data_IF_956966990862
#
_entry.id   IF_956966990862
#
_cell.length_a   1.000
_cell.length_b   1.000
_cell.length_c   1.000
_cell.angle_alpha   90.00
_cell.angle_beta   90.00
_cell.angle_gamma   90.00
#
_symmetry.space_group_name_H-M   'P 1'
#
loop_
_entity.id
_entity.type
_entity.pdbx_description
1 polymer ?
#
# COMPACT_ATOMS: atom_id res chain seq x y z
N UNK A 1 -1.31 -0.07 0.59
CA UNK A 1 -2.31 1.54 1.38
C UNK A 1 -3.97 0.35 0.69
N UNK A 2 -4.06 -0.16 1.78
CA UNK A 2 -5.54 -0.77 1.61
C UNK A 2 -6.81 0.38 2.08
N UNK A 3 -7.37 0.54 1.36
CA UNK A 3 -8.60 1.53 2.06
C UNK A 3 -9.71 0.70 2.70
N UNK A 4 -10.14 0.31 3.35
CA UNK A 4 -10.95 -0.68 4.38
C UNK A 4 -12.34 -0.44 3.28
N UNK A 5 -12.72 -1.60 3.20
CA UNK A 5 -14.44 -1.58 2.70
C UNK A 5 -15.86 -0.94 3.40
N UNK A 6 -15.73 -0.82 4.42
CA UNK A 6 -16.51 -0.07 5.11
C UNK A 6 -16.33 1.41 5.16
N UNK A 7 -15.15 1.82 4.88
CA UNK A 7 -15.02 3.15 5.09
C UNK A 7 -16.00 3.79 3.35
N UNK A 8 -15.45 3.15 2.73
CA UNK A 8 -15.55 2.91 1.32
C UNK A 8 -17.48 3.34 0.94
N UNK A 9 -18.16 2.12 1.96
CA UNK A 9 -19.16 1.54 1.78
C UNK A 9 -19.92 3.08 2.56
N UNK A 10 -19.47 3.40 3.77
CA UNK A 10 -19.79 4.61 4.54
C UNK A 10 -20.10 6.14 3.97
N UNK A 11 -18.91 5.97 3.51
CA UNK A 11 -19.04 7.87 2.42
C UNK A 11 -19.90 7.30 1.45
N UNK A 12 -20.06 6.31 0.37
CA UNK A 12 -21.06 6.49 -0.52
C UNK A 12 -22.20 6.02 0.05
N UNK A 13 -23.00 5.71 1.31
CA UNK A 13 -23.95 6.19 1.65
C UNK A 13 -23.93 7.60 2.37
N UNK A 14 -22.79 8.35 3.05
CA UNK A 14 -23.12 9.59 3.36
C UNK A 14 -23.29 10.81 2.16
N UNK A 15 -22.35 10.17 1.10
CA UNK A 15 -22.68 10.78 -0.26
C UNK A 15 -23.96 10.63 -0.90
N UNK A 16 -24.56 9.62 -0.94
CA UNK A 16 -25.92 9.67 -1.36
C UNK A 16 -27.00 10.52 -0.60
N UNK A 17 -27.10 10.37 0.71
CA UNK A 17 -27.88 11.05 1.86
C UNK A 17 -27.84 12.52 1.40
N UNK A 18 -26.41 13.02 1.49
CA UNK A 18 -26.27 14.71 1.24
C UNK A 18 -26.59 15.01 0.05
N UNK A 19 -26.57 14.18 -0.87
CA UNK A 19 -27.08 14.67 -2.21
C UNK A 19 -28.65 13.88 -2.85
N UNK A 20 -29.41 13.83 -1.92
CA UNK A 20 -30.48 13.59 -2.15
C UNK A 20 -31.99 14.30 -2.87
N UNK A 21 -31.77 15.97 -2.30
CA UNK A 21 -32.65 16.53 -2.85
C UNK A 21 -31.55 17.70 -3.75
N UNK A 22 -30.68 17.54 -4.09
CA UNK A 22 -29.57 18.12 -4.85
C UNK A 22 -30.00 17.82 -6.52
N UNK A 23 -30.13 18.54 -7.63
CA UNK A 23 -30.04 18.29 -8.60
C UNK A 23 -28.93 17.52 -9.13
N UNK A 24 -28.82 16.68 -10.33
CA UNK A 24 -27.70 16.13 -11.07
C UNK A 24 -26.51 16.62 -10.81
N UNK A 25 -25.50 16.61 -10.59
CA UNK A 25 -23.88 16.83 -10.88
C UNK A 25 -23.16 16.03 -10.87
N UNK A 26 -21.99 16.14 -11.21
CA UNK A 26 -20.91 15.35 -11.39
C UNK A 26 -20.20 15.56 -9.30
N UNK A 27 -20.24 14.52 -8.97
CA UNK A 27 -19.80 14.89 -7.35
C UNK A 27 -18.09 14.07 -8.04
N UNK A 28 -17.38 14.68 -7.34
CA UNK A 28 -15.66 13.62 -7.43
C UNK A 28 -15.50 13.82 -5.61
N UNK A 29 -15.42 12.71 -5.35
CA UNK A 29 -15.08 12.63 -3.72
C UNK A 29 -13.86 11.50 -3.91
N UNK A 30 -12.50 11.92 -2.97
CA UNK A 30 -11.63 11.67 -2.80
C UNK A 30 -11.98 11.22 -1.17
N UNK A 31 -11.34 9.66 -1.21
CA UNK A 31 -11.55 8.58 0.27
C UNK A 31 -10.28 8.20 0.44
N UNK A 32 -9.55 8.45 1.59
CA UNK A 32 -8.54 8.07 2.14
C UNK A 32 -8.19 7.62 3.09
N UNK A 33 -7.40 7.30 3.81
CA UNK A 33 -7.26 6.90 5.24
C UNK A 33 -6.60 8.36 6.12
N UNK A 34 -7.35 8.22 7.33
CA UNK A 34 -7.19 9.60 8.05
C UNK A 34 -5.62 10.03 7.88
N UNK A 35 -5.64 11.60 8.06
CA UNK A 35 -4.14 11.83 8.67
C UNK A 35 -3.99 12.25 10.00
N UNK A 36 -4.82 11.81 10.80
CA UNK A 36 -5.01 11.29 12.49
C UNK A 36 -3.57 10.74 12.91
N UNK A 37 -3.61 9.68 12.21
CA UNK A 37 -2.91 8.19 12.36
C UNK A 37 -1.83 8.28 10.98
N UNK A 38 -1.56 9.29 10.22
CA UNK A 38 -0.86 9.39 9.49
C UNK A 38 0.53 7.75 9.86
N UNK A 39 0.09 6.67 9.41
CA UNK A 39 0.64 5.73 9.07
C UNK A 39 2.30 5.52 8.20
N UNK A 40 2.89 5.90 8.11
CA UNK A 40 4.90 6.66 7.57
C UNK A 40 4.65 4.64 6.87
N UNK A 41 5.13 5.29 5.85
CA UNK A 41 5.72 3.54 4.80
C UNK A 41 7.02 3.41 5.81
N UNK A 42 7.94 3.59 6.39
CA UNK A 42 8.69 2.97 6.73
C UNK A 42 8.25 2.39 8.15
N UNK A 43 6.88 2.90 9.02
CA UNK A 43 6.96 2.29 9.90
C UNK A 43 5.97 0.90 9.65
N UNK A 44 5.46 0.71 8.46
CA UNK A 44 4.96 -0.36 7.96
C UNK A 44 5.93 -1.71 7.27
N UNK A 45 7.09 -1.18 6.92
CA UNK A 45 8.43 -1.63 6.49
C UNK A 45 8.82 -2.22 7.46
N UNK A 46 9.07 -1.49 8.74
CA UNK A 46 9.41 -1.93 9.80
C UNK A 46 8.42 -3.27 10.66
N UNK A 47 6.97 -3.57 10.28
CA UNK A 47 6.24 -4.43 11.27
C UNK A 47 5.88 -5.15 10.40
N UNK A 48 6.26 -4.95 8.93
CA UNK A 48 6.64 -6.35 7.78
C UNK A 48 7.76 -7.11 8.42
N UNK A 49 9.14 -6.27 8.30
CA UNK A 49 9.75 -7.23 8.65
C UNK A 49 10.10 -7.75 9.82
N UNK A 50 9.97 -6.97 11.17
CA UNK A 50 9.65 -8.21 12.51
C UNK A 50 8.60 -9.06 12.42
N UNK A 51 7.61 -8.68 11.83
CA UNK A 51 6.95 -9.73 11.52
C UNK A 51 6.95 -11.20 10.60
N UNK A 52 7.95 -10.90 9.73
CA UNK A 52 8.48 -12.25 8.85
C UNK A 52 9.60 -12.59 9.65
N UNK A 53 10.58 -11.90 10.52
CA UNK A 53 11.62 -12.41 10.50
C UNK A 53 11.60 -13.28 12.35
N UNK A 54 9.90 -12.89 12.90
CA UNK A 54 9.30 -13.95 13.86
C UNK A 54 8.84 -15.21 12.75
N UNK A 55 8.13 -14.95 12.13
CA UNK A 55 7.08 -15.83 11.72
C UNK A 55 7.65 -16.15 10.15
N UNK A 56 9.07 -16.93 9.98
CA UNK A 56 9.57 -16.93 8.25
C UNK A 56 8.54 -17.65 7.91
N UNK A 57 8.59 -17.16 6.39
CA UNK A 57 7.89 -18.06 5.22
C UNK A 57 9.18 -19.46 4.89
N UNK A 58 8.31 -20.30 4.67
CA UNK A 58 9.30 -21.27 3.68
C UNK A 58 9.62 -21.76 2.44
N UNK A 59 10.45 -21.61 1.63
CA UNK A 59 10.54 -21.88 0.10
C UNK A 59 9.73 -23.47 0.14
N UNK A 60 10.04 -23.93 -1.24
CA UNK A 60 9.13 -25.15 -1.35
C UNK A 60 10.26 -26.29 -1.12
N UNK A 61 11.54 -25.94 -0.43
CA UNK A 61 12.48 -26.89 -0.31
C UNK A 61 11.96 -26.85 1.36
N UNK A 62 11.10 -26.00 2.30
CA UNK A 62 11.07 -26.18 3.51
C UNK A 62 12.41 -25.33 3.99
N UNK A 63 12.54 -24.65 4.01
CA UNK A 63 14.05 -23.13 4.28
C UNK A 63 13.28 -22.54 4.43
N UNK A 64 13.75 -21.78 5.75
CA UNK A 64 13.05 -20.39 5.65
C UNK A 64 13.80 -18.96 5.18
N UNK A 65 12.66 -18.31 4.16
CA UNK A 65 13.17 -17.40 3.18
C UNK A 65 14.05 -16.21 4.27
N UNK A 66 15.30 -16.02 4.25
CA UNK A 66 15.87 -15.00 4.76
C UNK A 66 15.65 -13.49 4.01
N UNK A 67 14.97 -12.45 4.93
CA UNK A 67 14.30 -11.63 4.72
C UNK A 67 14.83 -10.31 5.09
N UNK A 68 16.01 -9.28 4.02
CA UNK A 68 16.34 -7.63 4.62
C UNK A 68 16.10 -6.89 4.67
N UNK A 69 15.86 -6.02 5.56
CA UNK A 69 15.66 -4.85 5.43
C UNK A 69 15.71 -4.00 4.48
N UNK A 70 16.69 -3.96 3.95
CA UNK A 70 17.71 -3.43 2.50
C UNK A 70 17.03 -3.29 1.17
N UNK A 71 15.88 -4.33 1.34
CA UNK A 71 14.51 -4.88 0.37
C UNK A 71 13.54 -4.02 0.06
N UNK A 72 13.56 -3.07 1.44
CA UNK A 72 12.27 -1.91 1.27
C UNK A 72 13.48 -0.93 1.32
N UNK A 73 12.94 -0.29 0.56
CA UNK A 73 13.36 1.37 0.52
C UNK A 73 12.72 2.59 1.02
N UNK A 74 13.56 2.87 1.58
CA UNK A 74 13.20 4.11 2.64
C UNK A 74 12.69 5.59 2.21
N UNK A 75 12.65 5.47 0.62
CA UNK A 75 12.21 6.71 -0.12
C UNK A 75 11.82 6.24 -1.35
N UNK A 76 11.04 6.99 -2.15
CA UNK A 76 10.03 7.13 -3.04
C UNK A 76 11.44 7.18 -4.30
N UNK A 77 11.95 7.85 -4.26
CA UNK A 77 13.28 7.85 -4.92
C UNK A 77 14.15 6.82 -5.09
N UNK A 78 14.51 5.72 -3.75
CA UNK A 78 15.15 4.75 -3.87
C UNK A 78 14.42 3.54 -4.26
N UNK A 79 13.12 3.73 -4.04
CA UNK A 79 12.42 2.53 -4.40
C UNK A 79 12.18 2.76 -6.55
N UNK A 80 12.42 4.15 -6.84
CA UNK A 80 11.78 3.95 -8.49
C UNK A 80 13.49 3.63 -8.99
N UNK A 81 14.22 3.86 -8.16
CA UNK A 81 16.12 3.07 -9.16
C UNK A 81 16.03 1.85 -8.60
N UNK A 82 15.60 1.15 -7.69
CA UNK A 82 15.60 -0.22 -7.59
C UNK A 82 14.70 -0.72 -8.43
N UNK A 83 12.92 0.02 -8.85
CA UNK A 83 12.34 -1.07 -9.89
C UNK A 83 12.55 -1.11 -11.10
N UNK A 84 14.01 0.43 -11.50
CA UNK A 84 14.45 0.56 -12.75
C UNK A 84 15.55 -0.63 -12.86
N UNK A 85 16.47 -0.77 -12.27
CA UNK A 85 17.52 -1.70 -12.22
C UNK A 85 16.91 -2.93 -12.33
N UNK A 86 16.11 -3.30 -11.21
CA UNK A 86 16.11 -5.05 -10.74
C UNK A 86 14.50 -5.48 -12.07
N UNK A 87 13.54 -4.63 -12.39
CA UNK A 87 12.96 -4.93 -12.95
C UNK A 87 12.58 -4.44 -14.85
N UNK A 88 12.79 -3.11 -15.03
CA UNK A 88 12.75 -2.27 -15.75
C UNK A 88 13.74 -2.64 -17.37
N UNK A 89 15.01 -2.35 -16.85
CA UNK A 89 16.11 -2.68 -17.56
C UNK A 89 15.97 -3.92 -18.28
N UNK A 90 16.12 -5.00 -17.18
CA UNK A 90 15.67 -6.28 -17.93
C UNK A 90 14.79 -6.54 -18.82
N UNK A 91 13.21 -6.15 -18.75
CA UNK A 91 12.64 -5.85 -19.74
C UNK A 91 12.78 -5.10 -21.34
N UNK A 92 13.64 -4.35 -21.14
CA UNK A 92 13.72 -3.19 -22.34
C UNK A 92 15.00 -4.26 -23.37
N UNK A 93 15.87 -4.89 -22.35
CA UNK A 93 17.07 -5.50 -23.05
C UNK A 93 16.49 -7.12 -23.71
N UNK A 94 15.38 -7.74 -23.33
CA UNK A 94 15.21 -8.43 -24.24
C UNK A 94 13.39 -8.03 -25.14
#
# INVERSE_FOLDING_TARGET
MQIPADLVINCVITTIVVHLDQAPKDFIYHISSSLRNPFKVLDFINIIYDYFVKNPCTNENGKPIVISKRLFPTSLSGFNVYLTIRYVIPLKVC
#
